data_IF_437293638509
#
_entry.id   IF_437293638509
#
_cell.length_a   1.000
_cell.length_b   1.000
_cell.length_c   1.000
_cell.angle_alpha   90.00
_cell.angle_beta   90.00
_cell.angle_gamma   90.00
#
_symmetry.space_group_name_H-M   'P 1'
#
loop_
_entity.id
_entity.type
_entity.pdbx_description
1 polymer ?
#
# COMPACT_ATOMS: atom_id res chain seq x y z
N UNK A 1 -4.82 14.58 14.95
CA UNK A 1 -5.30 13.69 13.50
C UNK A 1 -3.93 13.37 13.04
N UNK A 2 -4.24 11.84 13.21
CA UNK A 2 -2.49 11.57 12.30
C UNK A 2 -2.98 11.79 10.79
N UNK A 3 -1.65 11.17 10.53
CA UNK A 3 -0.96 11.19 9.18
C UNK A 3 -0.99 9.45 8.66
N UNK A 4 -1.03 9.31 7.45
CA UNK A 4 -0.75 8.03 7.31
C UNK A 4 1.10 7.90 7.39
N UNK A 5 2.04 8.62 7.57
CA UNK A 5 3.14 8.36 8.15
C UNK A 5 3.30 7.92 9.27
N UNK A 6 1.98 8.39 10.25
CA UNK A 6 2.44 8.20 11.70
C UNK A 6 1.91 6.63 12.02
N UNK A 7 0.63 5.77 10.83
CA UNK A 7 0.26 4.54 10.69
C UNK A 7 1.56 3.57 10.45
N UNK A 8 1.82 3.84 9.20
CA UNK A 8 3.16 3.53 8.38
C UNK A 8 4.28 2.92 8.78
N UNK A 9 4.78 4.13 9.82
CA UNK A 9 6.24 4.57 10.13
C UNK A 9 6.72 5.10 9.26
N UNK A 10 8.27 4.47 8.96
CA UNK A 10 9.18 5.17 8.39
C UNK A 10 9.23 3.91 7.08
N UNK A 11 9.68 4.52 5.88
CA UNK A 11 9.76 4.08 4.46
C UNK A 11 9.66 2.24 4.35
N UNK A 12 10.85 1.72 5.45
CA UNK A 12 10.85 0.35 5.11
C UNK A 12 10.25 -0.29 5.90
N UNK A 13 9.47 0.66 6.62
CA UNK A 13 8.37 -0.35 7.72
C UNK A 13 7.11 -0.35 6.61
N UNK A 14 7.19 1.24 5.97
CA UNK A 14 5.88 0.62 5.04
C UNK A 14 5.83 -0.14 4.29
N UNK A 15 7.03 -0.30 3.59
CA UNK A 15 7.29 -1.57 2.48
C UNK A 15 7.17 -3.17 2.97
N UNK A 16 7.76 -2.87 3.96
CA UNK A 16 7.41 -4.75 4.91
C UNK A 16 5.83 -4.67 5.07
N UNK A 17 5.08 -3.71 5.33
CA UNK A 17 3.69 -3.57 5.58
C UNK A 17 2.99 -4.03 4.34
N UNK A 18 3.08 -3.93 3.13
CA UNK A 18 3.12 -4.02 2.27
C UNK A 18 3.65 -5.32 1.94
N UNK A 19 4.35 -5.53 1.73
CA UNK A 19 4.82 -7.55 1.69
C UNK A 19 3.65 -8.21 2.49
N UNK A 20 3.85 -7.64 3.93
CA UNK A 20 3.10 -8.73 5.15
C UNK A 20 1.31 -8.65 4.61
N UNK A 21 1.31 -7.48 4.48
CA UNK A 21 -0.49 -7.22 4.08
C UNK A 21 -0.66 -7.52 2.88
N UNK A 22 0.12 -8.24 1.77
CA UNK A 22 -0.13 -8.54 0.75
C UNK A 22 -0.76 -10.49 0.39
N UNK A 23 0.57 -10.72 1.35
CA UNK A 23 0.34 -11.79 1.94
C UNK A 23 -0.58 -12.58 2.57
N UNK A 24 -0.98 -11.91 3.63
CA UNK A 24 -2.05 -11.93 4.65
C UNK A 24 -3.42 -12.14 4.01
N UNK A 25 -3.36 -10.83 3.12
CA UNK A 25 -4.78 -10.58 2.35
C UNK A 25 -5.11 -10.93 1.20
N UNK A 26 -3.74 -10.80 0.40
CA UNK A 26 -4.00 -11.88 -1.18
C UNK A 26 -4.13 -13.19 -1.16
N UNK A 27 -4.51 -14.21 0.01
CA UNK A 27 -4.76 -15.55 0.00
C UNK A 27 -5.95 -15.89 1.03
N UNK A 28 -6.83 -13.99 0.54
CA UNK A 28 -8.33 -14.53 1.28
C UNK A 28 -9.06 -14.85 -0.35
N UNK A 29 -10.42 -15.66 0.71
CA UNK A 29 -11.36 -15.89 -0.69
C UNK A 29 -12.35 -14.34 -0.70
N UNK A 30 -12.57 -13.52 0.32
CA UNK A 30 -13.29 -12.65 0.18
C UNK A 30 -12.30 -11.34 -0.03
N UNK A 31 -11.09 -11.23 -0.58
CA UNK A 31 -10.44 -10.30 -0.93
C UNK A 31 -9.75 -10.62 -2.36
N UNK A 32 -9.62 -9.91 -3.14
CA UNK A 32 -9.17 -9.22 -4.44
C UNK A 32 -7.81 -8.24 -4.20
N UNK A 33 -6.43 -9.09 -4.52
CA UNK A 33 -5.53 -7.62 -5.02
C UNK A 33 -6.04 -6.98 -6.07
N UNK A 34 -6.50 -5.57 -6.24
CA UNK A 34 -6.40 -4.64 -6.93
C UNK A 34 -5.78 -3.48 -7.13
N UNK A 35 -4.66 -3.40 -8.11
CA UNK A 35 -3.59 -2.53 -8.17
C UNK A 35 -3.73 -0.81 -8.89
N UNK A 36 -5.22 -1.50 -9.10
CA UNK A 36 -6.20 0.37 -9.76
C UNK A 36 -6.88 0.50 -8.81
N UNK A 37 -7.13 -0.02 -7.84
CA UNK A 37 -8.15 0.97 -7.06
C UNK A 37 -7.93 0.80 -5.50
N UNK A 38 -7.54 1.88 -4.70
CA UNK A 38 -7.00 1.67 -3.32
C UNK A 38 -8.28 0.75 -2.44
N UNK A 39 -9.54 0.90 -2.61
CA UNK A 39 -9.95 0.01 -1.86
C UNK A 39 -11.28 0.37 -2.32
N UNK A 40 -11.98 -0.89 -2.11
CA UNK A 40 -13.79 -1.28 -1.99
C UNK A 40 -14.18 -2.35 -2.08
N UNK A 41 -15.43 -2.62 -2.00
CA UNK A 41 -16.58 -3.90 -1.95
C UNK A 41 -17.71 -4.03 -3.31
N UNK A 42 -17.32 -5.49 -3.78
CA UNK A 42 -18.61 -6.14 -4.50
C UNK A 42 -19.05 -7.32 -4.34
N UNK A 43 -19.78 -7.28 -4.09
CA UNK A 43 -21.17 -8.23 -3.88
C UNK A 43 -20.24 -9.16 -2.75
N UNK A 44 -19.77 -8.25 -1.07
CA UNK A 44 -19.42 -9.01 -0.62
C UNK A 44 -17.83 -9.38 -0.27
N UNK A 45 -17.15 -9.42 -1.70
CA UNK A 45 -15.87 -9.53 -1.90
C UNK A 45 -15.02 -8.19 -2.21
N UNK A 46 -14.17 -8.00 -0.80
CA UNK A 46 -13.76 -6.46 -0.77
C UNK A 46 -12.41 -6.70 -2.06
N UNK A 47 -11.57 -5.46 -2.04
CA UNK A 47 -10.47 -5.30 -3.51
C UNK A 47 -10.00 -4.27 -2.74
N UNK A 48 -8.62 -3.80 -3.42
CA UNK A 48 -7.96 -3.11 -2.73
C UNK A 48 -6.20 -3.20 -3.36
N UNK A 49 -5.16 -2.21 -3.72
CA UNK A 49 -4.00 -2.15 -4.15
C UNK A 49 -3.06 -3.10 -2.63
N UNK A 50 -1.68 -2.70 -3.24
CA UNK A 50 -0.56 -2.84 -2.10
C UNK A 50 -0.69 -2.11 -0.85
N UNK A 51 -1.00 -0.52 -1.25
CA UNK A 51 -1.00 0.40 0.07
C UNK A 51 -2.34 0.32 0.88
N UNK A 52 -3.55 -0.06 0.37
CA UNK A 52 -4.27 -1.25 1.54
C UNK A 52 -4.10 -1.90 2.08
N UNK A 53 -3.51 -3.06 1.58
CA UNK A 53 -3.04 -4.08 2.40
C UNK A 53 -2.01 -3.75 3.44
N UNK A 54 -0.81 -2.86 3.52
CA UNK A 54 -0.28 -1.83 3.79
C UNK A 54 -0.75 -1.39 5.31
N UNK A 55 -1.86 -0.53 4.80
CA UNK A 55 -2.29 0.22 5.80
C UNK A 55 -3.19 -0.53 6.93
N UNK A 56 -3.86 -2.09 6.77
CA UNK A 56 -4.55 -2.76 7.44
C UNK A 56 -3.93 -3.33 8.24
N UNK A 57 -2.66 -4.09 7.32
CA UNK A 57 -1.61 -4.66 8.47
C UNK A 57 -0.80 -3.63 9.34
N UNK A 58 -1.16 -2.04 9.03
CA UNK A 58 -0.16 -1.44 10.01
C UNK A 58 -0.91 -0.72 11.01
N UNK A 59 -2.14 -0.78 10.72
CA UNK A 59 -3.42 -0.60 11.92
C UNK A 59 -3.97 -1.69 12.17
N UNK A 60 -4.18 -2.60 12.04
CA UNK A 60 -4.59 -3.59 12.45
C UNK A 60 -5.93 -4.08 12.45
N UNK A 61 -6.90 -3.00 11.88
CA UNK A 61 -8.14 -2.84 10.83
C UNK A 61 -8.49 -4.19 9.94
N UNK A 62 -9.27 -4.78 10.06
CA UNK A 62 -9.35 -5.77 9.02
C UNK A 62 -10.77 -5.48 7.83
N UNK A 63 -9.76 -5.38 6.78
CA UNK A 63 -11.03 -4.99 5.56
C UNK A 63 -11.32 -5.39 4.92
N UNK A 64 -12.97 -5.99 5.21
CA UNK A 64 -13.73 -7.12 4.86
C UNK A 64 -15.17 -6.60 4.57
N UNK A 65 -15.77 -7.27 4.13
CA UNK A 65 -17.64 -6.92 3.67
C UNK A 65 -18.31 -6.53 4.87
N UNK A 66 -17.59 -6.92 6.29
CA UNK A 66 -18.38 -6.25 7.35
C UNK A 66 -18.04 -4.64 7.76
N UNK A 67 -16.58 -4.27 7.21
CA UNK A 67 -16.59 -2.91 7.71
C UNK A 67 -16.38 -1.90 6.54
N UNK A 68 -16.77 -2.43 5.52
CA UNK A 68 -17.22 -1.59 4.16
C UNK A 68 -18.41 -1.66 3.18
N UNK A 69 -18.36 -0.63 3.15
CA UNK A 69 -19.93 -0.60 2.02
C UNK A 69 -19.57 -0.79 0.71
N UNK A 70 -20.66 -0.51 -0.26
CA UNK A 70 -20.40 -1.00 -1.63
C UNK A 70 -19.60 -0.13 -2.07
N UNK A 71 -19.68 1.11 -1.45
CA UNK A 71 -18.71 1.98 -1.85
C UNK A 71 -17.60 2.28 -1.61
N UNK A 72 -16.77 3.21 -2.07
CA UNK A 72 -14.82 3.15 -1.70
C UNK A 72 -15.22 4.07 0.02
N UNK A 73 -14.34 3.25 1.06
CA UNK A 73 -14.71 3.73 2.06
C UNK A 73 -13.66 3.71 3.07
N UNK A 74 -13.23 5.50 2.89
CA UNK A 74 -11.74 5.70 3.76
C UNK A 74 -12.14 5.72 5.02
N UNK A 75 -13.09 4.99 5.65
CA UNK A 75 -13.07 4.69 6.89
C UNK A 75 -12.07 3.88 7.62
N UNK A 76 -11.30 3.15 6.52
CA UNK A 76 -10.29 2.52 6.97
C UNK A 76 -9.39 2.89 8.18
N UNK A 77 -9.48 3.81 8.29
CA UNK A 77 -7.83 5.13 8.69
C UNK A 77 -8.97 5.93 9.51
N UNK A 78 -10.04 6.39 10.13
CA UNK A 78 -10.88 6.82 10.41
C UNK A 78 -10.30 8.31 10.89
N UNK A 79 -9.51 8.02 11.84
CA UNK A 79 -8.72 9.19 12.62
C UNK A 79 -7.53 10.04 11.46
N UNK A 80 -7.59 10.07 10.73
CA UNK A 80 -6.74 10.35 9.85
C UNK A 80 -7.34 11.69 8.68
N UNK A 81 -6.51 12.79 9.40
CA UNK A 81 -6.71 14.00 8.47
C UNK A 81 -6.74 13.89 6.89
N UNK A 82 -8.15 15.00 6.80
CA UNK A 82 -9.00 14.45 5.32
C UNK A 82 -7.59 14.88 3.90
N UNK A 83 -6.80 15.98 4.53
CA UNK A 83 -5.85 16.98 3.30
C UNK A 83 -4.39 15.54 3.62
N UNK A 84 -4.14 14.90 4.60
CA UNK A 84 -3.42 13.84 4.49
C UNK A 84 -4.32 12.48 3.39
N UNK A 85 -4.86 12.31 3.70
CA UNK A 85 -5.58 11.09 2.77
C UNK A 85 -5.43 11.74 1.26
N UNK A 86 -6.21 12.56 0.92
CA UNK A 86 -5.79 12.89 -0.15
C UNK A 86 -4.71 13.36 -0.83
N UNK A 87 -3.64 13.72 -0.09
CA UNK A 87 -2.26 13.46 -0.58
C UNK A 87 -1.78 11.98 -0.56
N UNK A 88 -2.24 11.21 0.12
CA UNK A 88 -1.88 9.38 0.48
C UNK A 88 -2.38 9.33 -0.89
N UNK A 89 -3.55 9.46 -1.45
CA UNK A 89 -4.31 9.01 -2.07
C UNK A 89 -3.67 9.04 -3.81
N UNK A 90 -3.59 10.46 -3.88
CA UNK A 90 -2.96 11.05 -5.07
C UNK A 90 -1.88 10.55 -5.26
N UNK A 91 -0.72 10.68 -4.37
CA UNK A 91 0.64 9.92 -4.86
C UNK A 91 0.13 8.39 -4.98
N UNK A 92 -0.45 7.17 -4.72
CA UNK A 92 -0.88 5.72 -4.86
C UNK A 92 -0.90 5.90 -5.80
N UNK A 93 -2.44 6.70 -6.27
CA UNK A 93 -3.28 6.57 -7.35
C UNK A 93 -2.66 6.81 -9.03
N UNK A 94 -1.98 8.42 -8.94
CA UNK A 94 -1.49 8.99 -10.09
C UNK A 94 -0.47 8.40 -10.68
N UNK A 95 0.91 7.29 -10.12
CA UNK A 95 1.64 6.69 -10.37
C UNK A 95 1.51 5.50 -10.99
N UNK A 96 0.49 4.60 -11.08
CA UNK A 96 -0.02 3.72 -11.25
C UNK A 96 1.04 2.23 -11.21
N UNK A 97 2.00 2.82 -10.86
CA UNK A 97 3.43 1.92 -10.45
C UNK A 97 3.87 0.64 -9.36
N UNK A 98 2.24 0.04 -8.65
CA UNK A 98 2.67 -0.71 -8.29
C UNK A 98 2.66 -0.29 -7.05
N UNK A 99 2.50 1.10 -6.16
CA UNK A 99 2.75 1.25 -4.84
C UNK A 99 3.83 2.02 -4.46
N UNK A 100 4.88 1.07 -4.73
CA UNK A 100 6.08 1.65 -4.03
C UNK A 100 6.95 3.26 -4.80
N UNK A 101 6.79 3.33 -6.00
CA UNK A 101 7.35 4.62 -6.22
C UNK A 101 6.17 5.87 -5.90
N UNK A 102 4.62 5.54 -5.76
CA UNK A 102 4.37 6.55 -4.95
C UNK A 102 3.61 6.68 -3.35
N UNK A 103 4.38 4.99 -2.90
CA UNK A 103 4.60 5.40 -1.37
C UNK A 103 6.15 6.32 -1.22
N UNK A 104 6.89 6.67 -2.33
CA UNK A 104 8.81 7.07 -1.59
C UNK A 104 8.07 8.78 -1.88
N UNK A 105 6.78 9.04 -3.31
CA UNK A 105 6.35 10.54 -3.12
C UNK A 105 6.03 10.71 -2.06
N UNK A 106 5.04 9.93 -1.46
CA UNK A 106 4.62 10.79 -0.03
C UNK A 106 5.11 10.58 0.37
N UNK A 107 5.97 10.13 1.00
CA UNK A 107 7.22 10.37 2.05
C UNK A 107 8.32 11.60 1.65
N UNK A 108 8.20 12.09 0.59
CA UNK A 108 8.93 12.84 -0.06
C UNK A 108 10.59 12.47 -0.24
N UNK A 109 10.15 11.18 -0.66
CA UNK A 109 12.04 10.56 -0.88
C UNK A 109 12.39 11.09 -2.07
N UNK A 110 13.59 11.31 -2.95
CA UNK A 110 14.32 11.25 -4.17
C UNK A 110 14.62 9.59 -4.58
N UNK A 111 14.28 8.93 -3.69
CA UNK A 111 14.85 7.24 -3.93
C UNK A 111 14.22 6.81 -5.45
N UNK A 112 13.44 6.89 -6.12
CA UNK A 112 13.40 6.90 -7.53
C UNK A 112 14.76 7.30 -8.17
N UNK A 113 15.04 8.35 -7.87
CA UNK A 113 16.34 8.57 -8.37
C UNK A 113 17.55 8.51 -8.37
N UNK A 114 17.67 7.73 -7.03
CA UNK A 114 19.17 7.28 -6.97
C UNK A 114 19.41 5.66 -6.83
N UNK A 115 17.54 5.02 -6.47
CA UNK A 115 17.89 3.67 -6.81
C UNK A 115 16.54 3.38 -7.45
N UNK A 116 16.73 4.10 -8.76
CA UNK A 116 15.60 3.54 -9.99
C UNK A 116 15.36 2.33 -10.33
N UNK A 117 16.49 1.16 -10.48
CA UNK A 117 16.54 0.24 -10.78
C UNK A 117 16.23 -1.15 -10.06
N UNK A 118 15.90 -0.05 -8.61
CA UNK A 118 15.20 -1.89 -7.39
C UNK A 118 14.27 -0.99 -7.88
N UNK A 119 13.52 0.37 -8.16
CA UNK A 119 12.08 1.06 -7.39
C UNK A 119 11.25 -0.09 -9.28
N UNK A 120 12.09 0.09 -10.45
CA UNK A 120 11.63 -0.25 -11.76
C UNK A 120 11.23 -1.81 -11.56
N UNK A 121 12.07 -2.44 -10.87
CA UNK A 121 11.99 -4.02 -10.54
C UNK A 121 10.56 -4.28 -9.59
N UNK A 122 10.26 -3.24 -8.67
CA UNK A 122 9.18 -3.43 -7.87
C UNK A 122 8.12 -2.83 -8.85
N UNK A 123 7.83 -2.79 -10.06
CA UNK A 123 6.32 -2.42 -10.86
C UNK A 123 5.55 -3.83 -10.57
N UNK A 124 4.47 -3.78 -10.15
CA UNK A 124 3.58 -4.97 -9.89
C UNK A 124 2.34 -4.49 -10.53
N UNK A 125 1.23 -5.39 -10.80
CA UNK A 125 -0.03 -5.34 -11.40
C UNK A 125 -0.86 -6.41 -9.93
N UNK A 126 -2.43 -6.49 -11.03
CA UNK A 126 -3.06 -7.28 -9.91
C UNK A 126 -2.87 -8.52 -10.51
N UNK A 127 -2.16 -9.30 -11.27
CA UNK A 127 -1.93 -10.82 -11.45
C UNK A 127 -0.39 -10.94 -11.45
N UNK A 128 0.39 -10.39 -10.67
CA UNK A 128 2.20 -10.60 -10.99
C UNK A 128 2.80 -10.16 -9.32
N UNK A 129 1.81 -9.74 -8.56
CA UNK A 129 2.08 -9.25 -7.20
C UNK A 129 2.85 -10.48 -6.50
N UNK A 130 2.20 -11.49 -6.53
CA UNK A 130 3.01 -12.69 -5.70
C UNK A 130 4.67 -12.95 -6.27
N UNK A 131 4.94 -12.47 -7.43
CA UNK A 131 6.07 -13.16 -7.94
C UNK A 131 7.09 -11.65 -7.97
N UNK A 132 6.08 -10.72 -7.80
CA UNK A 132 6.96 -9.48 -7.20
C UNK A 132 7.55 -9.32 -5.93
N UNK A 133 7.27 -9.92 -4.63
CA UNK A 133 7.31 -10.10 -3.83
C UNK A 133 8.98 -9.85 -3.33
N UNK A 134 9.61 -10.94 -3.58
CA UNK A 134 11.17 -10.69 -3.86
C UNK A 134 11.64 -9.20 -3.94
N UNK A 135 12.05 -8.69 -5.31
CA UNK A 135 11.72 -7.27 -5.33
C UNK A 135 11.05 -6.57 -4.67
N UNK A 136 10.11 -6.78 -3.62
CA UNK A 136 9.66 -5.52 -2.63
C UNK A 136 10.57 -6.23 -1.11
N UNK A 137 10.96 -6.96 -1.31
CA UNK A 137 11.76 -7.56 -0.50
C UNK A 137 13.19 -6.29 -0.30
N UNK A 138 14.21 -7.02 -1.66
CA UNK A 138 15.26 -6.01 -1.80
C UNK A 138 15.18 -4.78 -1.68
N UNK A 139 13.89 -3.95 -1.82
CA UNK A 139 13.55 -2.66 -1.69
C UNK A 139 13.59 -2.22 -0.33
N UNK A 140 12.93 -3.14 0.52
CA UNK A 140 12.63 -2.63 1.82
C UNK A 140 13.99 -3.07 2.89
N UNK A 141 15.00 -4.17 2.42
CA UNK A 141 16.27 -3.96 2.69
C UNK A 141 17.50 -3.02 2.08
N UNK A 142 17.06 -2.46 1.40
CA UNK A 142 17.84 -1.21 0.82
C UNK A 142 17.38 -0.11 1.10
N UNK A 143 16.45 0.11 1.72
CA UNK A 143 15.83 1.42 1.97
C UNK A 143 16.41 1.42 4.16
N UNK A 144 16.29 -0.32 4.85
CA UNK A 144 16.94 -0.32 6.09
C UNK A 144 18.14 0.06 5.52
N UNK A 145 19.06 -0.47 4.70
CA UNK A 145 20.64 0.02 4.86
C UNK A 145 20.79 1.18 4.94
N UNK A 146 20.52 2.21 3.87
CA UNK A 146 20.06 3.53 4.38
C UNK A 146 19.38 4.14 5.44
N UNK A 147 19.00 3.45 6.45
CA UNK A 147 18.37 4.07 7.51
C UNK A 147 17.21 4.63 7.41
N UNK A 148 16.40 4.39 6.35
CA UNK A 148 15.14 5.25 5.83
C UNK A 148 13.85 4.24 6.51
#
# INVERSE_FOLDING_TARGET
MRTYKDILGKPSAAVRAMIEGLKDYGNRKDFVVDMKSYGGSIDGTCFGCAATCACQKASGVDYNSKNINSEWDRSLVSDVSMADQYCFEACIDELRCGCPQGLMVYFNLPYCRDHGDIIAGCRMDSENWRDMLPNYEQLADALEADGI
#
